data_IF_140228194837
#
_entry.id   IF_140228194837
#
_cell.length_a   1.000
_cell.length_b   1.000
_cell.length_c   1.000
_cell.angle_alpha   90.00
_cell.angle_beta   90.00
_cell.angle_gamma   90.00
#
_symmetry.space_group_name_H-M   'P 1'
#
loop_
_entity.id
_entity.type
_entity.pdbx_description
1 polymer ?
#
# COMPACT_ATOMS: atom_id res chain seq x y z
N UNK A 1 7.01 -26.24 -15.87
CA UNK A 1 7.80 -24.25 -15.64
C UNK A 1 9.08 -24.51 -15.35
N UNK A 2 9.94 -23.83 -16.01
CA UNK A 2 11.66 -23.86 -16.11
C UNK A 2 11.62 -22.68 -14.96
N UNK A 3 13.16 -23.84 -14.07
CA UNK A 3 13.52 -23.38 -13.17
C UNK A 3 14.01 -22.23 -13.57
N UNK A 4 14.58 -20.97 -13.25
CA UNK A 4 15.58 -19.47 -13.26
C UNK A 4 16.52 -20.63 -12.43
N UNK A 5 17.60 -19.31 -12.95
CA UNK A 5 18.93 -19.19 -12.32
C UNK A 5 18.65 -19.10 -10.45
N UNK A 6 18.14 -19.30 -10.10
CA UNK A 6 17.54 -18.97 -8.31
C UNK A 6 18.81 -19.61 -7.39
N UNK A 7 18.71 -18.71 -6.69
CA UNK A 7 19.79 -19.27 -5.73
C UNK A 7 19.31 -20.52 -4.38
N UNK A 8 19.91 -21.57 -4.27
CA UNK A 8 19.70 -22.68 -3.49
C UNK A 8 18.30 -22.28 -2.56
N UNK A 9 18.58 -21.24 -1.77
CA UNK A 9 17.69 -20.85 -0.69
C UNK A 9 16.23 -20.53 -1.01
N UNK A 10 16.34 -19.71 -2.35
CA UNK A 10 15.54 -19.46 -3.32
C UNK A 10 14.40 -20.54 -3.86
N UNK A 11 15.17 -21.26 -4.44
CA UNK A 11 14.43 -22.68 -4.65
C UNK A 11 13.56 -23.46 -3.74
N UNK A 12 14.55 -23.56 -2.47
CA UNK A 12 13.63 -24.07 -1.52
C UNK A 12 12.17 -23.70 -0.61
N UNK A 13 12.51 -22.10 -0.94
CA UNK A 13 11.33 -21.13 -0.13
C UNK A 13 10.23 -21.63 -0.91
N UNK A 14 10.68 -21.38 -2.43
CA UNK A 14 8.83 -21.68 -3.38
C UNK A 14 8.86 -23.04 -3.28
N UNK A 15 9.54 -24.14 -2.95
CA UNK A 15 8.97 -25.04 -2.72
C UNK A 15 8.07 -25.30 -1.76
N UNK A 16 8.33 -24.57 -0.69
CA UNK A 16 8.18 -24.82 0.73
C UNK A 16 6.40 -23.94 0.82
N UNK A 17 6.16 -22.77 0.02
CA UNK A 17 5.49 -22.23 -0.52
C UNK A 17 4.44 -22.30 -1.20
N UNK A 18 5.03 -22.95 -2.16
CA UNK A 18 3.99 -23.69 -2.96
C UNK A 18 3.25 -25.52 -2.22
N UNK A 19 3.81 -26.04 -1.92
CA UNK A 19 3.37 -27.25 -1.71
C UNK A 19 2.83 -27.03 -0.35
N UNK A 20 2.89 -26.52 0.61
CA UNK A 20 2.27 -26.47 1.87
C UNK A 20 1.86 -25.34 2.38
N UNK A 21 1.53 -24.20 1.39
CA UNK A 21 1.22 -23.63 2.06
C UNK A 21 -0.11 -22.79 0.52
N UNK A 22 0.34 -23.25 -0.26
CA UNK A 22 -0.50 -23.11 -1.60
C UNK A 22 -0.64 -22.12 -2.49
N UNK A 23 0.50 -21.61 -2.34
CA UNK A 23 0.87 -19.98 -2.97
C UNK A 23 1.01 -20.48 -4.26
N UNK A 24 0.01 -19.61 -5.52
CA UNK A 24 0.62 -19.57 -6.87
C UNK A 24 2.45 -19.45 -7.08
N UNK A 25 3.08 -20.25 -7.92
CA UNK A 25 4.05 -20.34 -8.39
C UNK A 25 4.44 -19.15 -9.33
N UNK A 26 3.38 -18.93 -10.13
CA UNK A 26 3.07 -17.83 -11.04
C UNK A 26 3.62 -16.44 -10.19
N UNK A 27 2.55 -16.21 -9.22
CA UNK A 27 2.55 -14.93 -8.45
C UNK A 27 3.89 -15.39 -7.86
N UNK A 28 4.99 -15.86 -7.24
CA UNK A 28 5.92 -16.01 -6.87
C UNK A 28 7.29 -15.65 -7.73
N UNK A 29 7.18 -15.89 -8.86
CA UNK A 29 7.96 -15.63 -9.80
C UNK A 29 7.67 -14.28 -10.17
N UNK A 30 6.71 -13.62 -10.30
CA UNK A 30 6.19 -12.18 -10.61
C UNK A 30 6.83 -11.50 -10.04
N UNK A 31 6.83 -11.49 -8.81
CA UNK A 31 7.54 -10.95 -7.49
C UNK A 31 8.83 -11.19 -6.90
N UNK A 32 9.65 -11.87 -7.91
CA UNK A 32 11.07 -11.96 -7.90
C UNK A 32 11.50 -11.07 -9.04
N UNK A 33 10.65 -11.70 -10.17
CA UNK A 33 11.06 -10.52 -11.20
C UNK A 33 10.55 -9.22 -10.99
N UNK A 34 10.23 -8.50 -10.07
CA UNK A 34 9.44 -7.07 -9.96
C UNK A 34 11.00 -6.73 -8.88
N UNK A 35 10.91 -7.57 -7.91
CA UNK A 35 11.48 -7.13 -6.71
C UNK A 35 12.73 -7.46 -6.36
N UNK A 36 13.24 -8.85 -6.94
CA UNK A 36 14.74 -9.51 -6.68
C UNK A 36 14.41 -10.59 -5.45
N UNK A 37 15.43 -11.74 -5.64
CA UNK A 37 15.19 -12.51 -4.78
C UNK A 37 15.56 -12.34 -3.66
N UNK A 38 16.24 -11.41 -2.90
CA UNK A 38 16.69 -11.00 -1.41
C UNK A 38 15.26 -10.59 -1.29
N UNK A 39 14.82 -9.69 -1.60
CA UNK A 39 13.79 -8.99 -1.35
C UNK A 39 12.23 -10.31 -1.29
N UNK A 40 12.25 -11.43 -2.12
CA UNK A 40 10.79 -12.01 -2.07
C UNK A 40 11.41 -13.40 -0.80
N UNK A 41 13.20 -13.82 -0.08
CA UNK A 41 13.23 -14.54 0.79
C UNK A 41 12.73 -13.45 2.08
N UNK A 42 13.13 -12.08 1.66
CA UNK A 42 13.16 -11.25 3.17
C UNK A 42 11.62 -10.85 3.73
N UNK A 43 11.00 -10.56 2.70
CA UNK A 43 9.52 -10.43 2.79
C UNK A 43 8.40 -10.83 2.26
N UNK A 44 8.24 -11.87 1.32
CA UNK A 44 7.37 -12.73 0.47
C UNK A 44 6.16 -12.72 1.61
N UNK A 45 6.50 -13.32 2.40
CA UNK A 45 5.30 -13.89 3.20
C UNK A 45 4.42 -12.85 4.07
N UNK A 46 5.34 -11.77 4.54
CA UNK A 46 4.74 -10.79 5.03
C UNK A 46 3.62 -10.03 3.86
N UNK A 47 4.46 -9.74 2.85
CA UNK A 47 3.51 -9.47 1.01
C UNK A 47 2.08 -9.99 1.66
N UNK A 48 2.26 -11.08 1.56
CA UNK A 48 1.01 -11.95 1.43
C UNK A 48 -0.28 -11.88 2.54
N UNK A 49 0.77 -11.83 3.92
CA UNK A 49 -0.34 -11.60 5.19
C UNK A 49 -1.03 -10.05 5.16
N UNK A 50 -0.09 -9.17 4.38
CA UNK A 50 -0.74 -8.09 4.00
C UNK A 50 -1.70 -7.74 2.95
N UNK A 51 -1.51 -8.67 2.08
CA UNK A 51 -2.71 -8.31 0.81
C UNK A 51 -3.70 -9.39 0.71
N UNK A 52 -3.55 -10.40 1.78
CA UNK A 52 -4.76 -11.25 2.12
C UNK A 52 -5.50 -10.52 3.39
N UNK A 53 -4.96 -9.39 4.46
CA UNK A 53 -5.81 -8.55 5.12
C UNK A 53 -6.35 -7.54 4.47
N UNK A 54 -5.32 -6.61 3.62
CA UNK A 54 -5.98 -5.80 3.06
C UNK A 54 -6.48 -5.94 1.67
N UNK A 55 -5.95 -5.61 1.21
CA UNK A 55 -5.85 -5.61 -0.57
C UNK A 55 -4.08 -5.84 -1.14
N UNK A 56 -3.77 -6.80 -1.88
CA UNK A 56 -2.55 -6.80 -2.70
C UNK A 56 -2.02 -5.61 -3.66
N UNK A 57 -2.96 -5.05 -4.08
CA UNK A 57 -2.98 -3.80 -4.78
C UNK A 57 -1.99 -2.35 -3.60
N UNK A 58 -2.83 -2.79 -2.56
CA UNK A 58 -2.67 -1.82 -1.79
C UNK A 58 -1.05 -2.00 -1.03
N UNK A 59 -1.30 -3.51 -0.89
CA UNK A 59 0.39 -3.48 -0.66
C UNK A 59 1.64 -2.72 -1.71
N UNK A 60 1.44 -3.57 -2.98
CA UNK A 60 2.05 -3.08 -3.97
C UNK A 60 2.23 -1.49 -4.31
N UNK A 61 1.37 -0.46 -4.12
CA UNK A 61 1.29 0.92 -3.69
C UNK A 61 1.94 1.00 -2.66
N UNK A 62 1.86 0.71 -1.57
CA UNK A 62 3.00 0.81 -0.95
C UNK A 62 4.48 0.74 -0.52
N UNK A 63 4.81 -0.36 -1.50
CA UNK A 63 6.13 -0.80 -1.61
C UNK A 63 6.52 0.49 -2.88
N UNK A 64 5.68 0.93 -3.54
CA UNK A 64 6.73 1.83 -4.45
C UNK A 64 6.81 2.83 -3.95
N UNK A 65 6.25 3.52 -2.78
CA UNK A 65 6.18 4.93 -1.98
C UNK A 65 7.29 4.58 -0.97
N UNK A 66 6.85 3.69 -0.33
CA UNK A 66 7.57 3.21 1.02
C UNK A 66 8.39 1.98 1.06
N UNK A 67 8.87 1.47 -0.13
CA UNK A 67 9.53 -0.29 0.02
C UNK A 67 9.16 -1.15 1.02
N UNK A 68 9.94 -1.76 1.77
CA UNK A 68 9.25 -2.83 2.16
C UNK A 68 9.17 -2.87 3.46
N UNK A 69 9.25 -1.77 4.13
CA UNK A 69 9.10 -1.35 5.61
C UNK A 69 7.48 -1.67 6.21
N UNK A 70 7.11 -2.73 5.90
CA UNK A 70 5.36 -3.35 6.11
C UNK A 70 5.34 -2.90 7.35
N UNK A 71 5.75 -3.24 8.35
CA UNK A 71 5.78 -2.86 9.77
C UNK A 71 4.96 -1.44 10.46
N UNK A 72 5.15 -0.12 8.94
CA UNK A 72 4.79 0.92 9.16
C UNK A 72 3.10 0.97 8.22
N UNK A 73 3.11 -0.39 7.43
CA UNK A 73 1.53 -0.05 6.54
C UNK A 73 0.32 -0.21 7.46
N UNK A 74 0.00 -0.51 8.45
CA UNK A 74 -0.76 -0.52 9.16
C UNK A 74 -1.60 1.05 9.02
N UNK A 75 -0.41 1.96 10.27
CA UNK A 75 -0.69 3.32 10.57
C UNK A 75 -0.39 4.09 9.26
N UNK A 76 0.02 3.82 7.96
CA UNK A 76 -0.08 4.56 7.02
C UNK A 76 -1.43 4.53 5.87
N UNK A 77 -1.56 3.07 5.72
CA UNK A 77 -2.94 2.95 4.83
C UNK A 77 -4.16 3.57 5.43
N UNK A 78 -4.95 4.12 4.60
CA UNK A 78 -5.96 4.94 4.97
C UNK A 78 -7.18 4.49 4.17
N UNK A 79 -6.73 3.75 3.16
CA UNK A 79 -8.21 3.06 2.46
C UNK A 79 -7.87 3.63 0.46
N UNK A 80 -8.70 3.05 0.09
CA UNK A 80 -8.97 2.99 -1.40
C UNK A 80 -9.94 4.44 -1.91
N UNK A 81 -9.15 5.46 -2.25
CA UNK A 81 -10.14 6.80 -3.04
C UNK A 81 -9.00 6.89 -3.99
N UNK A 82 -9.75 7.66 -4.92
CA UNK A 82 -9.14 9.26 -5.23
C UNK A 82 -8.75 9.95 -4.43
N UNK A 83 -7.51 10.81 -4.62
CA UNK A 83 -7.12 12.28 -4.11
C UNK A 83 -8.74 13.24 -3.61
N UNK A 84 -9.56 13.75 -5.02
CA UNK A 84 -10.48 14.58 -4.92
C UNK A 84 -11.16 13.25 -3.47
N UNK A 85 -11.78 12.44 -3.72
CA UNK A 85 -12.64 11.65 -2.66
C UNK A 85 -12.49 11.97 -1.39
N UNK A 86 -10.93 11.52 -1.13
CA UNK A 86 -10.34 11.42 0.12
C UNK A 86 -10.30 12.80 0.50
N UNK A 87 -10.27 13.79 -0.02
CA UNK A 87 -9.91 15.66 0.38
C UNK A 87 -11.40 15.48 1.02
N UNK A 88 -12.44 15.58 0.22
CA UNK A 88 -13.46 15.66 0.37
C UNK A 88 -14.38 14.65 1.75
N UNK A 89 -14.08 13.84 1.49
CA UNK A 89 -14.35 12.98 3.22
C UNK A 89 -13.54 13.83 3.99
N UNK A 90 -12.44 14.12 4.00
CA UNK A 90 -11.59 14.49 5.22
C UNK A 90 -12.36 15.51 5.61
N UNK A 91 -12.40 16.53 4.79
CA UNK A 91 -13.73 17.70 5.03
C UNK A 91 -14.56 17.95 5.90
N UNK A 92 -15.63 16.89 5.21
CA UNK A 92 -16.58 16.77 5.89
C UNK A 92 -16.53 15.55 7.37
N UNK A 93 -15.91 15.08 7.40
CA UNK A 93 -15.24 14.76 8.95
C UNK A 93 -14.70 15.17 10.10
N UNK A 94 -13.72 15.75 9.58
CA UNK A 94 -13.01 16.43 10.35
C UNK A 94 -13.03 18.03 10.29
N UNK A 95 -13.23 18.38 9.40
CA UNK A 95 -13.01 20.23 9.30
C UNK A 95 -14.39 21.35 9.19
N UNK A 96 -15.69 20.29 8.03
CA UNK A 96 -16.82 21.29 8.04
C UNK A 96 -17.85 21.55 9.71
N UNK A 97 -17.46 20.75 10.50
CA UNK A 97 -18.11 20.79 11.69
C UNK A 97 -17.98 21.51 12.42
N UNK A 98 -16.55 22.21 12.51
CA UNK A 98 -15.63 23.36 13.41
C UNK A 98 -16.35 24.45 12.84
N UNK A 99 -16.70 24.52 11.64
CA UNK A 99 -16.70 26.29 11.19
C UNK A 99 -18.39 26.11 11.24
N UNK A 100 -18.99 27.29 11.76
CA UNK A 100 -20.13 27.85 11.78
C UNK A 100 -20.92 27.93 10.51
N UNK A 101 -22.13 27.54 10.12
CA UNK A 101 -22.40 27.09 8.57
C UNK A 101 -22.74 28.52 8.10
N UNK A 102 -22.59 29.75 8.47
CA UNK A 102 -22.95 30.84 7.73
C UNK A 102 -21.37 31.18 7.58
N UNK A 103 -20.19 30.97 8.14
CA UNK A 103 -19.17 30.85 6.89
C UNK A 103 -18.16 29.76 6.43
N UNK A 104 -19.40 28.47 6.03
CA UNK A 104 -18.89 27.57 5.28
C UNK A 104 -18.40 28.03 3.89
N UNK A 105 -19.48 28.39 3.49
CA UNK A 105 -19.13 29.20 2.20
C UNK A 105 -17.53 29.24 2.08
N UNK A 106 -17.33 30.11 2.86
CA UNK A 106 -15.60 30.72 2.43
C UNK A 106 -14.56 30.00 2.42
N UNK A 107 -14.87 28.76 2.79
CA UNK A 107 -14.10 27.51 2.93
C UNK A 107 -12.97 27.15 1.89
N UNK A 108 -12.01 27.44 1.36
CA UNK A 108 -10.88 26.85 0.45
C UNK A 108 -10.79 25.67 0.52
N UNK A 109 -11.30 24.77 -0.31
CA UNK A 109 -10.87 23.51 -0.75
C UNK A 109 -9.70 23.46 -1.18
N UNK A 110 -9.60 23.74 -2.38
CA UNK A 110 -8.33 23.81 -2.89
C UNK A 110 -6.57 23.78 -2.28
N UNK A 111 -6.65 25.08 -1.52
CA UNK A 111 -5.95 25.46 -0.59
C UNK A 111 -5.34 24.38 0.24
N UNK A 112 -6.98 23.80 0.88
CA UNK A 112 -7.07 22.66 1.89
C UNK A 112 -6.02 21.57 1.25
N UNK A 113 -6.65 21.13 0.08
CA UNK A 113 -6.13 20.06 -0.59
C UNK A 113 -4.54 20.07 -0.49
N UNK A 114 -4.48 21.38 -1.12
CA UNK A 114 -3.03 21.32 -1.04
C UNK A 114 -2.25 21.27 0.20
N UNK A 115 -2.57 21.62 1.29
CA UNK A 115 -2.17 21.56 2.65
C UNK A 115 -2.19 20.32 2.82
N UNK A 116 -2.85 19.45 2.78
CA UNK A 116 -3.36 17.71 3.04
C UNK A 116 -2.47 16.99 2.11
N UNK A 117 -1.96 17.50 1.50
CA UNK A 117 -0.70 16.53 0.20
C UNK A 117 0.57 16.46 1.01
N UNK A 118 0.93 17.45 2.21
CA UNK A 118 2.12 17.18 2.71
C UNK A 118 2.01 16.24 4.15
N UNK A 119 0.47 15.26 4.18
CA UNK A 119 0.53 14.87 4.98
C UNK A 119 0.10 13.12 4.56
N UNK A 120 -0.42 13.24 3.49
CA UNK A 120 -0.81 12.24 2.70
C UNK A 120 -0.66 11.97 1.56
N UNK A 121 -0.31 11.09 0.64
CA UNK A 121 -0.36 10.54 -0.35
C UNK A 121 -1.37 9.61 -1.22
N UNK A 122 -1.57 10.00 -2.07
CA UNK A 122 -2.34 9.11 -3.55
C UNK A 122 -1.14 8.43 -3.85
N UNK A 123 -1.06 6.64 -4.31
CA UNK A 123 -0.65 5.95 -4.91
C UNK A 123 -1.52 4.88 -5.65
N UNK A 124 -1.60 4.92 -7.15
CA UNK A 124 -2.70 3.97 -7.84
C UNK A 124 -3.97 3.98 -7.00
N UNK A 125 -4.30 5.02 -6.62
CA UNK A 125 -5.79 4.63 -6.19
C UNK A 125 -5.62 4.49 -4.53
N UNK A 126 -5.15 4.54 -3.88
CA UNK A 126 -4.36 3.97 -2.38
C UNK A 126 -4.19 5.25 -1.55
N UNK A 127 -4.40 5.79 -0.89
CA UNK A 127 -3.88 7.06 -0.02
C UNK A 127 -3.41 6.19 1.52
N UNK A 128 -2.29 6.83 1.64
CA UNK A 128 -1.23 6.72 2.80
C UNK A 128 -0.56 8.46 3.47
N UNK A 129 -0.86 7.95 4.39
CA UNK A 129 -0.31 9.05 5.44
C UNK A 129 1.41 9.20 5.38
N UNK A 130 1.98 10.32 5.20
CA UNK A 130 3.09 10.38 4.84
C UNK A 130 4.14 10.46 5.86
N UNK A 131 3.61 10.14 7.17
CA UNK A 131 3.94 10.90 8.64
C UNK A 131 4.51 9.56 9.81
N UNK A 132 4.21 8.10 8.95
CA UNK A 132 4.70 7.08 9.81
C UNK A 132 5.91 6.49 9.26
#
# INVERSE_FOLDING_TARGET
MQTMNYAPETIELIEELTKELSYSEEDIHDFIREHAESAFRAYYVDYCDLGERYDYYAVDAFIQEYGFEFESFHDAYMGEYNWSDFVEQYIEENVMYQIPEEFQMYFDSDKFSNDLSYDYIEVNGYIFNRNV
#
